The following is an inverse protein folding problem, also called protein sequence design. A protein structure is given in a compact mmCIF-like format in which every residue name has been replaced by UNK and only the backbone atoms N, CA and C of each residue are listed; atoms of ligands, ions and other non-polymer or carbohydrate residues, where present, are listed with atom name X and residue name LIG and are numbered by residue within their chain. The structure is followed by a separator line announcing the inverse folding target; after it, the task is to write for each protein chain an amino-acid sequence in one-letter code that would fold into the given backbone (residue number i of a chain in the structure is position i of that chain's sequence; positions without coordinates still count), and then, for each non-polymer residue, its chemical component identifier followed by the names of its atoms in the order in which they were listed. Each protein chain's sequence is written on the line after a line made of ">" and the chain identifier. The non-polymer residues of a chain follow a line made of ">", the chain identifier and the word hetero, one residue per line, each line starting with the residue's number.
data_IF_293958475721
#
_entry.id   IF_293958475721
#
_cell.length_a   1.000
_cell.length_b   1.000
_cell.length_c   1.000
_cell.angle_alpha   90.00
_cell.angle_beta   90.00
_cell.angle_gamma   90.00
#
_symmetry.space_group_name_H-M   'P 1'
#
loop_
_entity.id
_entity.type
_entity.pdbx_description
1 polymer ?
#
# COMPACT_ATOMS: atom_id res chain seq x y z
N UNK A 1 -10.96 21.58 11.09
CA UNK A 1 -10.28 19.90 11.30
C UNK A 1 -8.69 20.86 12.07
N UNK A 2 -9.23 20.45 13.17
CA UNK A 2 -8.26 20.92 14.00
C UNK A 2 -7.48 19.64 14.93
N UNK A 3 -8.23 18.71 14.77
CA UNK A 3 -7.35 17.01 15.34
C UNK A 3 -7.86 15.98 14.62
N UNK A 4 -7.32 14.82 14.86
CA UNK A 4 -7.27 13.66 13.90
C UNK A 4 -8.88 12.81 14.25
N UNK A 5 -9.14 13.24 15.80
CA UNK A 5 -10.78 12.94 15.79
C UNK A 5 -11.62 13.69 15.24
N UNK A 6 -11.77 15.18 14.74
CA UNK A 6 -12.57 16.23 13.97
C UNK A 6 -12.30 14.98 12.72
N UNK A 7 -11.46 14.35 11.85
CA UNK A 7 -11.20 13.26 10.75
C UNK A 7 -12.42 12.49 11.34
N UNK A 8 -12.44 11.54 12.52
CA UNK A 8 -13.09 10.54 12.87
C UNK A 8 -13.90 10.62 12.79
N UNK A 9 -14.62 11.86 12.78
CA UNK A 9 -16.45 12.44 13.08
C UNK A 9 -16.64 12.99 11.62
N UNK A 10 -16.08 12.88 10.44
CA UNK A 10 -16.55 13.45 9.10
C UNK A 10 -17.74 13.09 8.89
N UNK A 11 -18.03 11.79 9.06
CA UNK A 11 -19.30 10.86 8.75
C UNK A 11 -20.78 11.55 9.46
N UNK A 12 -20.43 12.05 10.60
CA UNK A 12 -21.15 12.61 11.60
C UNK A 12 -21.67 14.72 10.88
N UNK A 13 -20.75 14.37 9.74
CA UNK A 13 -21.46 16.44 9.74
C UNK A 13 -22.49 16.24 8.76
N UNK A 14 -22.98 17.50 8.79
CA UNK A 14 -24.50 17.35 8.33
C UNK A 14 -23.68 17.59 6.99
N UNK A 15 -24.93 16.85 5.92
CA UNK A 15 -24.72 17.33 4.47
C UNK A 15 -24.42 18.46 3.73
N UNK A 16 -25.50 19.73 4.03
CA UNK A 16 -25.10 20.69 4.09
C UNK A 16 -23.99 21.64 4.10
N UNK A 17 -23.00 20.89 5.07
CA UNK A 17 -21.65 21.48 5.73
C UNK A 17 -20.43 21.02 4.65
N UNK A 18 -20.63 20.26 3.23
CA UNK A 18 -20.09 19.94 2.36
C UNK A 18 -20.06 21.05 1.31
N UNK A 19 -18.84 22.19 1.57
CA UNK A 19 -19.04 22.68 -0.13
C UNK A 19 -18.72 22.13 -1.07
N UNK A 20 -17.80 21.44 -1.30
CA UNK A 20 -17.20 20.25 -2.69
C UNK A 20 -18.04 19.19 -2.23
N UNK A 21 -19.02 18.84 -3.19
CA UNK A 21 -19.75 17.23 -3.14
C UNK A 21 -18.65 16.78 -4.16
N UNK A 22 -17.89 16.72 -5.12
CA UNK A 22 -17.08 16.11 -5.86
C UNK A 22 -15.96 16.61 -6.74
N UNK A 23 -14.72 16.07 -5.98
CA UNK A 23 -13.43 16.84 -7.64
C UNK A 23 -13.28 15.82 -8.10
N UNK A 24 -12.33 15.79 -9.28
CA UNK A 24 -11.72 14.83 -10.06
C UNK A 24 -10.24 14.51 -9.45
N UNK A 25 -10.05 12.51 -9.65
CA UNK A 25 -8.65 12.16 -9.14
C UNK A 25 -7.31 13.08 -10.26
N UNK A 26 -7.67 14.06 -10.95
CA UNK A 26 -6.54 14.11 -12.13
C UNK A 26 -6.40 15.74 -12.08
N UNK A 27 -5.48 16.24 -12.02
CA UNK A 27 -5.31 17.58 -12.66
C UNK A 27 -5.64 18.67 -11.58
N UNK A 28 -4.83 18.16 -10.12
CA UNK A 28 -5.29 18.87 -9.20
C UNK A 28 -3.51 19.18 -9.01
N UNK A 29 -2.71 19.60 -8.02
CA UNK A 29 -1.96 19.97 -7.06
C UNK A 29 -1.81 19.15 -5.90
N UNK A 30 -2.38 17.99 -6.37
CA UNK A 30 -2.42 16.86 -4.62
C UNK A 30 -1.85 15.73 -5.69
N UNK A 31 -0.89 14.74 -5.44
CA UNK A 31 -0.16 13.50 -5.70
C UNK A 31 -1.54 12.90 -6.03
N UNK A 32 -1.74 12.45 -7.02
CA UNK A 32 -2.31 11.83 -8.39
C UNK A 32 -2.43 10.48 -8.03
N UNK A 33 -1.56 9.52 -7.04
CA UNK A 33 -1.37 8.13 -6.71
C UNK A 33 -2.36 7.90 -5.64
N UNK A 34 -2.12 9.61 -4.58
CA UNK A 34 -2.93 9.51 -3.04
C UNK A 34 -4.41 9.91 -3.21
N UNK A 35 -4.76 10.44 -4.39
CA UNK A 35 -6.37 10.77 -4.97
C UNK A 35 -7.03 9.30 -5.46
N UNK A 36 -6.00 8.52 -6.17
CA UNK A 36 -6.45 6.86 -6.91
C UNK A 36 -6.79 6.24 -5.57
N UNK A 37 -5.56 6.44 -4.64
CA UNK A 37 -6.52 5.50 -3.96
C UNK A 37 -7.40 5.95 -2.71
N UNK A 38 -7.81 7.13 -2.88
CA UNK A 38 -9.36 7.67 -2.04
C UNK A 38 -10.57 6.89 -2.96
N UNK A 39 -10.38 7.00 -4.25
CA UNK A 39 -11.14 6.32 -4.74
C UNK A 39 -11.46 4.82 -5.19
N UNK A 40 -12.75 5.14 -4.10
CA UNK A 40 -12.95 3.89 -3.42
C UNK A 40 -13.67 2.80 -4.55
N UNK A 41 -14.38 3.58 -5.37
CA UNK A 41 -15.35 2.88 -6.47
C UNK A 41 -14.50 3.06 -7.76
N UNK A 42 -13.44 3.39 -8.09
CA UNK A 42 -12.56 3.47 -9.23
C UNK A 42 -13.17 4.37 -10.32
N UNK A 43 -13.83 5.23 -10.30
CA UNK A 43 -14.59 6.16 -11.50
C UNK A 43 -14.08 7.60 -11.72
N UNK A 44 -13.03 7.67 -11.14
CA UNK A 44 -12.09 8.70 -11.11
C UNK A 44 -12.87 10.07 -10.84
N UNK A 45 -13.63 9.95 -9.29
CA UNK A 45 -14.12 11.21 -8.93
C UNK A 45 -13.91 10.88 -7.66
N UNK A 46 -13.69 11.90 -6.77
CA UNK A 46 -13.28 11.70 -5.24
C UNK A 46 -15.16 11.97 -4.67
N UNK A 47 -15.99 11.49 -4.15
CA UNK A 47 -17.06 11.97 -3.50
C UNK A 47 -16.99 12.34 -1.90
N UNK A 48 -18.02 12.56 -0.99
CA UNK A 48 -18.05 12.47 0.25
C UNK A 48 -17.73 11.11 0.88
N UNK A 49 -18.79 10.46 0.52
CA UNK A 49 -18.44 8.86 0.59
C UNK A 49 -17.07 7.99 0.40
N UNK A 50 -16.40 8.75 -0.38
CA UNK A 50 -14.89 8.20 -0.71
C UNK A 50 -14.11 8.50 0.50
N UNK A 51 -14.25 10.11 0.79
CA UNK A 51 -13.57 10.75 1.89
C UNK A 51 -14.04 10.23 3.35
N UNK A 52 -15.21 10.31 2.72
CA UNK A 52 -15.82 9.39 4.86
C UNK A 52 -15.41 7.75 5.05
N UNK A 53 -15.09 7.09 4.13
CA UNK A 53 -14.52 6.03 3.69
C UNK A 53 -13.03 5.47 4.30
N UNK A 54 -12.06 6.56 3.42
CA UNK A 54 -10.80 6.65 3.84
C UNK A 54 -10.90 7.53 4.94
N UNK A 55 -11.53 7.94 5.85
CA UNK A 55 -11.44 8.84 6.80
C UNK A 55 -11.55 7.82 8.04
N UNK A 56 -12.97 6.83 7.77
CA UNK A 56 -12.28 5.99 8.65
C UNK A 56 -11.68 5.05 8.83
N UNK A 57 -11.05 4.44 7.69
CA UNK A 57 -10.21 3.45 7.55
C UNK A 57 -9.06 3.68 8.07
N UNK A 58 -8.33 5.01 7.99
CA UNK A 58 -7.24 5.38 8.79
C UNK A 58 -7.25 6.13 9.93
N UNK A 59 -7.98 6.34 10.20
CA UNK A 59 -8.67 6.34 11.55
C UNK A 59 -8.51 5.55 12.86
N UNK A 60 -9.14 4.13 12.61
CA UNK A 60 -9.30 2.65 12.47
C UNK A 60 -7.68 1.83 12.64
N UNK A 61 -6.75 2.30 11.66
CA UNK A 61 -5.51 1.87 11.23
C UNK A 61 -4.37 2.76 12.66
N UNK A 62 -5.08 3.91 13.11
CA UNK A 62 -3.93 4.25 14.02
C UNK A 62 -4.29 4.53 15.67
N UNK A 63 -3.56 4.55 16.47
CA UNK A 63 -3.27 4.76 17.44
C UNK A 63 -3.84 5.94 18.23
N UNK A 64 -2.56 6.50 17.80
CA UNK A 64 -2.85 7.91 17.97
C UNK A 64 -3.20 8.82 16.34
N UNK A 65 -4.83 9.56 16.50
CA UNK A 65 -5.23 9.71 14.89
C UNK A 65 -4.72 10.97 14.67
N UNK A 66 -3.91 11.64 15.79
CA UNK A 66 -3.59 13.56 15.22
C UNK A 66 -2.52 13.36 14.53
N UNK A 67 -1.77 11.89 14.07
CA UNK A 67 -0.74 12.09 13.49
C UNK A 67 -0.80 11.88 11.82
N UNK A 68 -2.24 12.17 11.24
CA UNK A 68 -3.31 11.97 10.25
C UNK A 68 -2.70 13.99 9.78
N UNK A 69 -2.59 14.54 10.85
CA UNK A 69 -2.71 15.90 10.65
C UNK A 69 -1.00 16.90 11.03
N UNK A 70 0.03 15.97 11.13
CA UNK A 70 0.96 16.48 11.43
C UNK A 70 1.95 16.25 10.24
N UNK A 71 1.01 16.43 8.76
CA UNK A 71 1.58 16.52 7.97
C UNK A 71 3.64 15.74 7.77
N UNK A 72 3.94 14.71 8.39
CA UNK A 72 4.92 14.21 8.13
C UNK A 72 4.70 13.12 7.12
N UNK A 73 6.25 12.36 6.33
CA UNK A 73 6.19 11.38 5.39
C UNK A 73 6.69 10.11 5.96
N UNK A 74 6.65 9.91 7.63
CA UNK A 74 6.98 8.46 8.01
C UNK A 74 6.21 8.98 9.35
N UNK A 75 6.11 7.18 9.40
CA UNK A 75 5.61 6.67 10.97
C UNK A 75 6.31 6.12 11.54
N UNK A 76 6.42 5.83 13.03
CA UNK A 76 7.02 4.96 13.74
C UNK A 76 5.25 3.73 13.46
N UNK A 77 5.49 2.42 12.93
CA UNK A 77 4.97 1.64 12.91
C UNK A 77 4.34 0.54 14.18
N UNK A 78 5.17 1.36 15.23
CA UNK A 78 4.37 0.85 16.77
C UNK A 78 3.00 1.67 16.86
N UNK A 79 2.32 2.88 16.25
CA UNK A 79 1.52 3.47 16.07
C UNK A 79 0.41 3.38 15.05
N UNK A 80 0.81 1.90 14.71
CA UNK A 80 -0.75 1.18 13.85
C UNK A 80 -1.30 0.41 15.07
N UNK A 81 -2.56 0.47 15.30
CA UNK A 81 -3.56 -0.21 15.75
C UNK A 81 -3.80 -1.56 15.56
N UNK A 82 -2.73 -2.55 15.92
CA UNK A 82 -2.65 -3.67 15.74
C UNK A 82 -4.21 -4.95 16.78
N UNK A 83 -4.72 -4.18 17.25
CA UNK A 83 -6.14 -4.52 18.20
C UNK A 83 -7.12 -4.71 16.32
N UNK A 84 -7.04 -3.97 15.83
CA UNK A 84 -7.57 -4.34 14.17
C UNK A 84 -7.12 -5.32 13.77
N UNK A 85 -7.98 -6.12 13.02
CA UNK A 85 -7.49 -7.47 12.45
C UNK A 85 -6.83 -6.69 10.57
N UNK A 86 -6.76 -5.61 10.42
CA UNK A 86 -6.32 -5.11 8.39
C UNK A 86 -4.77 -4.26 10.03
N UNK A 87 -5.36 -3.30 10.75
CA UNK A 87 -4.42 -2.95 11.41
C UNK A 87 -2.91 -3.74 11.63
N UNK A 88 -3.41 -5.14 12.09
CA UNK A 88 -2.44 -5.84 12.69
C UNK A 88 -1.57 -6.95 11.15
N UNK A 89 -2.26 -6.64 10.32
CA UNK A 89 -1.73 -6.86 8.51
C UNK A 89 -0.79 -5.45 8.17
N UNK A 90 -0.93 -4.69 7.85
CA UNK A 90 -0.42 -3.43 7.81
C UNK A 90 0.69 -3.22 8.88
N UNK A 91 0.63 -3.54 9.69
CA UNK A 91 1.75 -3.69 10.99
C UNK A 91 2.72 -4.50 10.61
N UNK A 92 2.32 -5.59 10.20
CA UNK A 92 3.18 -6.83 9.65
C UNK A 92 3.95 -6.75 8.79
N UNK A 93 3.22 -6.20 7.31
CA UNK A 93 3.48 -5.70 6.25
C UNK A 93 4.83 -4.52 6.45
N UNK A 94 4.48 -3.21 7.18
CA UNK A 94 5.24 -2.63 7.49
C UNK A 94 6.55 -2.38 7.95
N UNK A 95 6.12 -3.72 8.95
CA UNK A 95 7.80 -4.44 9.36
C UNK A 95 8.96 -5.42 8.12
N UNK A 96 8.01 -6.16 7.74
CA UNK A 96 8.68 -6.95 6.44
C UNK A 96 9.16 -6.19 5.65
N UNK A 97 8.74 -4.90 5.06
CA UNK A 97 9.33 -3.62 4.65
C UNK A 97 10.50 -3.07 5.28
N UNK A 98 10.62 -2.78 6.38
CA UNK A 98 11.78 -2.49 6.84
C UNK A 98 12.82 -3.79 6.79
N UNK A 99 12.48 -4.82 7.38
CA UNK A 99 13.48 -5.73 7.66
C UNK A 99 14.10 -6.30 5.84
N UNK A 100 13.14 -6.26 4.92
CA UNK A 100 13.15 -6.35 3.69
C UNK A 100 14.84 -5.32 3.22
N UNK A 101 15.02 -4.03 3.54
CA UNK A 101 15.60 -2.78 3.25
C UNK A 101 16.37 -2.69 4.06
N UNK A 102 16.71 -3.90 5.02
CA UNK A 102 17.60 -4.03 6.33
C UNK A 102 18.02 -2.90 6.89
N UNK A 103 16.66 -1.82 7.46
CA UNK A 103 16.93 -0.82 7.92
C UNK A 103 16.62 -1.24 9.37
N UNK A 104 17.17 -0.89 10.44
CA UNK A 104 17.17 -0.63 11.70
C UNK A 104 16.36 -0.29 12.37
N UNK A 105 15.00 0.11 13.18
CA UNK A 105 14.41 0.56 14.01
C UNK A 105 12.61 0.27 13.35
N UNK A 106 11.69 1.23 13.81
CA UNK A 106 10.46 1.16 13.60
C UNK A 106 9.71 2.15 12.61
N UNK A 107 10.84 3.47 11.96
CA UNK A 107 10.21 4.29 11.42
C UNK A 107 10.02 3.70 9.97
N UNK A 108 8.50 3.71 9.56
CA UNK A 108 8.92 3.66 7.60
C UNK A 108 8.67 4.75 6.80
N UNK A 109 9.10 5.41 5.57
CA UNK A 109 8.65 6.28 5.13
C UNK A 109 8.10 6.31 4.07
N UNK A 110 7.37 7.52 3.41
CA UNK A 110 6.78 6.66 2.14
C UNK A 110 7.98 6.23 1.24
N UNK A 111 9.48 7.20 1.59
CA UNK A 111 10.36 6.49 0.46
C UNK A 111 10.35 5.51 0.49
N UNK A 112 10.67 4.26 1.79
CA UNK A 112 10.79 3.41 1.79
C UNK A 112 9.53 2.33 1.29
N UNK A 113 8.56 2.77 0.83
CA UNK A 113 6.87 2.13 0.36
C UNK A 113 7.22 2.52 -1.42
N UNK A 114 8.57 3.76 -1.67
CA UNK A 114 7.87 3.79 -3.38
C UNK A 114 8.69 3.24 -4.16
N UNK A 115 10.13 2.31 -3.52
CA UNK A 115 11.12 1.31 -4.52
C UNK A 115 10.54 0.35 -3.87
N UNK A 116 9.37 -0.66 -4.48
CA UNK A 116 9.24 -1.71 -4.55
C UNK A 116 10.25 -2.93 -4.73
N UNK A 117 10.91 -2.38 -6.19
CA UNK A 117 12.56 -2.51 -6.95
C UNK A 117 13.26 -3.20 -5.21
N UNK A 118 13.65 -2.34 -4.74
CA UNK A 118 14.06 -2.54 -3.42
C UNK A 118 13.62 -3.19 -2.56
N UNK A 119 12.60 -3.14 -2.05
CA UNK A 119 11.37 -3.80 -1.18
C UNK A 119 11.92 -5.43 -1.57
N UNK A 120 11.77 -5.91 -3.06
CA UNK A 120 11.89 -7.26 -3.13
C UNK A 120 13.07 -7.84 -3.48
N UNK A 121 14.16 -7.17 -3.71
CA UNK A 121 15.44 -7.40 -3.83
C UNK A 121 16.19 -8.66 -3.56
N UNK A 122 15.70 -8.79 -1.87
CA UNK A 122 16.15 -9.83 -1.36
C UNK A 122 15.27 -11.31 -0.90
N UNK A 123 13.96 -11.20 -1.38
CA UNK A 123 13.04 -11.65 -1.55
C UNK A 123 13.39 -12.51 -2.54
N UNK A 124 12.75 -14.18 -2.17
CA UNK A 124 12.25 -14.94 -3.26
C UNK A 124 11.22 -14.92 -4.23
N UNK A 125 9.85 -14.28 -3.67
CA UNK A 125 8.76 -14.29 -3.98
C UNK A 125 8.89 -12.85 -3.72
N UNK A 126 8.43 -11.87 -4.76
CA UNK A 126 8.00 -10.27 -4.56
C UNK A 126 6.09 -10.11 -5.24
N UNK A 127 5.65 -11.36 -4.92
CA UNK A 127 4.20 -10.97 -4.50
C UNK A 127 3.12 -10.77 -5.76
N UNK A 128 4.01 -10.88 -6.95
CA UNK A 128 3.36 -10.27 -8.37
C UNK A 128 2.52 -11.57 -8.83
N UNK A 129 3.15 -13.10 -8.51
CA UNK A 129 2.36 -14.03 -8.69
C UNK A 129 2.74 -14.98 -10.04
N UNK A 130 4.36 -14.29 -10.22
CA UNK A 130 5.11 -14.62 -11.29
C UNK A 130 5.96 -15.35 -10.58
N UNK A 131 6.57 -17.28 -10.91
CA UNK A 131 7.45 -17.86 -10.48
C UNK A 131 8.96 -17.60 -11.77
N UNK A 132 9.83 -17.43 -10.84
CA UNK A 132 11.04 -17.00 -11.92
C UNK A 132 12.04 -18.86 -11.42
N UNK A 133 12.93 -18.72 -12.37
CA UNK A 133 13.84 -19.88 -11.87
C UNK A 133 14.61 -19.65 -10.66
N UNK A 134 14.95 -18.35 -10.06
CA UNK A 134 15.45 -17.87 -8.85
C UNK A 134 14.39 -17.81 -7.69
N UNK A 135 13.30 -18.16 -7.51
CA UNK A 135 12.44 -18.94 -6.89
C UNK A 135 12.18 -19.82 -6.44
N UNK A 136 13.25 -20.70 -6.57
CA UNK A 136 13.68 -22.40 -5.86
C UNK A 136 15.16 -22.46 -5.58
N UNK A 137 15.89 -23.19 -5.07
CA UNK A 137 17.38 -23.46 -5.20
C UNK A 137 17.14 -25.01 -5.91
N UNK A 138 16.65 -25.72 -6.11
CA UNK A 138 16.05 -27.01 -6.74
C UNK A 138 16.44 -26.78 -8.10
N UNK A 139 17.35 -27.55 -8.04
CA UNK A 139 17.83 -27.67 -9.80
C UNK A 139 16.89 -28.51 -10.53
N UNK A 140 16.16 -29.29 -10.46
CA UNK A 140 14.88 -30.00 -10.87
C UNK A 140 13.89 -28.94 -11.29
N UNK A 141 12.97 -28.24 -10.13
CA UNK A 141 12.48 -27.52 -10.31
C UNK A 141 13.08 -26.42 -10.87
N UNK A 142 13.96 -25.58 -10.95
CA UNK A 142 14.58 -24.69 -11.97
C UNK A 142 14.18 -25.12 -13.07
N UNK A 143 15.11 -26.74 -14.04
CA UNK A 143 14.95 -26.67 -14.83
C UNK A 143 13.50 -27.34 -15.56
N UNK A 144 12.78 -27.27 -14.60
CA UNK A 144 11.10 -27.83 -15.27
C UNK A 144 10.39 -26.48 -15.43
N UNK A 145 10.93 -25.06 -14.89
CA UNK A 145 10.40 -23.87 -15.11
C UNK A 145 10.52 -23.42 -16.24
N UNK A 146 12.17 -23.26 -16.44
CA UNK A 146 12.96 -22.97 -17.55
C UNK A 146 11.82 -23.95 -19.01
N UNK A 147 11.87 -25.08 -18.75
CA UNK A 147 11.15 -25.44 -19.82
C UNK A 147 9.71 -25.37 -19.98
N UNK A 148 8.93 -25.20 -18.76
CA UNK A 148 8.00 -24.17 -18.99
C UNK A 148 7.46 -23.24 -19.85
N UNK A 149 8.79 -22.23 -19.14
CA UNK A 149 8.95 -20.97 -20.41
C UNK A 149 9.18 -21.11 -21.67
N UNK A 150 9.95 -22.10 -21.44
CA UNK A 150 10.42 -22.38 -23.28
C UNK A 150 9.11 -22.89 -24.34
N UNK A 151 8.27 -23.48 -23.50
CA UNK A 151 7.06 -24.31 -24.40
C UNK A 151 5.97 -23.50 -24.17
N UNK A 152 5.70 -22.49 -23.12
CA UNK A 152 4.28 -21.89 -23.53
C UNK A 152 4.69 -20.20 -23.25
N UNK A 153 6.00 -20.05 -23.44
CA UNK A 153 6.39 -18.74 -23.12
C UNK A 153 6.39 -18.06 -21.72
N UNK A 154 6.74 -17.07 -20.83
CA UNK A 154 7.27 -16.41 -19.63
C UNK A 154 6.39 -14.97 -19.73
N UNK A 155 6.48 -14.82 -18.90
CA UNK A 155 5.71 -13.30 -18.01
C UNK A 155 6.53 -13.21 -17.05
N UNK A 156 6.62 -11.54 -17.78
CA UNK A 156 7.58 -10.96 -16.97
C UNK A 156 7.80 -10.56 -15.41
N UNK A 157 8.45 -10.95 -14.71
CA UNK A 157 7.84 -10.41 -13.22
C UNK A 157 8.59 -9.02 -12.77
N UNK A 158 8.02 -8.57 -11.22
CA UNK A 158 8.28 -7.07 -11.03
C UNK A 158 10.53 -7.05 -11.11
N UNK A 159 11.06 -7.86 -11.39
CA UNK A 159 12.12 -7.57 -11.54
C UNK A 159 12.88 -8.06 -12.90
N UNK A 160 12.20 -7.99 -14.04
CA UNK A 160 12.52 -8.48 -15.40
C UNK A 160 12.88 -9.22 -15.57
N UNK A 161 12.63 -10.72 -14.79
CA UNK A 161 13.12 -11.56 -15.25
C UNK A 161 11.73 -12.69 -16.06
N UNK A 162 11.90 -13.27 -16.35
CA UNK A 162 10.78 -14.34 -17.18
C UNK A 162 10.32 -15.66 -16.09
N UNK A 163 8.99 -15.31 -16.30
CA UNK A 163 8.65 -17.05 -15.21
C UNK A 163 7.36 -17.22 -15.48
N UNK A 164 6.85 -17.69 -14.77
CA UNK A 164 5.37 -18.46 -15.05
C UNK A 164 4.41 -18.07 -14.29
N UNK A 165 3.30 -17.01 -14.96
CA UNK A 165 2.63 -16.83 -14.05
C UNK A 165 1.09 -17.10 -14.65
N UNK A 166 0.07 -16.52 -14.26
CA UNK A 166 -1.28 -16.00 -15.22
C UNK A 166 -1.34 -15.29 -16.01
#
# INVERSE_FOLDING_TARGET
>A
INSGEDIAHLAELDPKMWTVLSCPTTGLEIDEKSLKYMDCDGDGKLRINDVISVSQWITSMLKNKDLIIEGVDSIDINQINTEDANGKKLYSSAKQILENLGKEGTVISLADTADITAIFAKTRFNGDGVITESSTDDAEIKATIAAAISTVGGVADRSGAQGIGN
#
